data_IF_566239125060
#
_entry.id   IF_566239125060
#
_cell.length_a   1.000
_cell.length_b   1.000
_cell.length_c   1.000
_cell.angle_alpha   90.00
_cell.angle_beta   90.00
_cell.angle_gamma   90.00
#
_symmetry.space_group_name_H-M   'P 1'
#
loop_
_entity.id
_entity.type
_entity.pdbx_description
1 polymer ?
#
# COMPACT_ATOMS: atom_id res chain seq x y z
N UNK A 1 -20.20 23.49 3.55
CA UNK A 1 -19.62 22.17 3.47
C UNK A 1 -17.92 22.69 3.64
N UNK A 2 -16.99 22.18 4.38
CA UNK A 2 -15.60 22.02 4.06
C UNK A 2 -14.88 20.94 3.65
N UNK A 3 -14.34 21.13 2.57
CA UNK A 3 -13.46 20.14 2.16
C UNK A 3 -11.87 20.32 2.37
N UNK A 4 -10.84 19.65 2.89
CA UNK A 4 -9.57 20.10 2.38
C UNK A 4 -8.77 18.90 2.15
N UNK A 5 -8.15 19.23 0.83
CA UNK A 5 -6.72 18.48 0.06
C UNK A 5 -5.66 18.66 0.93
N UNK A 6 -5.05 17.32 1.18
CA UNK A 6 -3.43 17.78 1.27
C UNK A 6 -2.36 17.52 -0.25
N UNK A 7 -1.99 18.35 -0.44
CA UNK A 7 -0.88 18.11 -1.90
C UNK A 7 0.72 18.51 -1.04
N UNK A 8 1.33 17.52 -0.86
CA UNK A 8 2.47 17.75 -0.76
C UNK A 8 2.94 18.07 0.93
N UNK A 9 1.90 17.47 1.58
CA UNK A 9 2.01 17.42 3.02
C UNK A 9 1.13 18.52 3.25
N UNK A 10 1.12 19.70 2.77
CA UNK A 10 -0.13 21.40 3.47
C UNK A 10 -1.56 21.39 2.83
N UNK A 11 -2.23 21.39 4.21
CA UNK A 11 -3.85 21.30 4.08
C UNK A 11 -4.16 22.34 3.02
N UNK A 12 -5.34 22.00 2.12
CA UNK A 12 -5.40 23.41 1.50
C UNK A 12 -6.99 23.86 1.70
N UNK A 13 -8.06 24.61 2.02
CA UNK A 13 -9.06 24.63 2.43
C UNK A 13 -10.00 24.68 1.10
N UNK A 14 -11.13 24.64 1.23
CA UNK A 14 -12.27 25.35 0.31
C UNK A 14 -13.34 24.81 0.83
N UNK A 15 -14.18 26.06 0.74
CA UNK A 15 -15.39 26.00 1.58
C UNK A 15 -16.32 26.08 0.36
N UNK A 16 -17.77 25.25 0.79
CA UNK A 16 -18.55 25.30 -0.56
C UNK A 16 -20.02 25.75 0.80
N UNK A 17 -20.39 26.70 0.07
CA UNK A 17 -21.36 27.31 0.31
C UNK A 17 -22.66 25.99 0.63
N UNK A 18 -23.07 25.21 -0.24
CA UNK A 18 -24.12 24.65 0.12
C UNK A 18 -23.79 23.14 1.20
N UNK A 19 -24.38 23.56 2.41
CA UNK A 19 -24.09 22.57 3.40
C UNK A 19 -24.91 21.37 2.72
N UNK A 20 -26.03 21.25 2.52
CA UNK A 20 -27.26 21.00 2.54
C UNK A 20 -26.93 19.03 2.02
N UNK A 21 -25.78 19.62 1.20
CA UNK A 21 -25.44 18.45 0.36
C UNK A 21 -24.29 17.21 1.16
N UNK A 22 -24.14 17.55 2.45
CA UNK A 22 -23.26 16.96 3.09
C UNK A 22 -23.62 15.39 3.34
N UNK A 23 -24.79 15.35 3.51
CA UNK A 23 -25.64 14.09 4.21
C UNK A 23 -25.64 13.32 2.79
N UNK A 24 -26.21 13.85 1.83
CA UNK A 24 -26.34 13.04 0.43
C UNK A 24 -24.57 12.38 -0.02
N UNK A 25 -23.90 13.45 0.01
CA UNK A 25 -22.02 12.87 -0.29
C UNK A 25 -21.62 11.74 0.37
N UNK A 26 -22.23 12.15 1.84
CA UNK A 26 -21.21 11.35 2.72
C UNK A 26 -22.13 9.22 2.49
N UNK A 27 -23.65 9.37 2.00
CA UNK A 27 -24.47 8.28 1.69
C UNK A 27 -23.94 7.80 0.55
N UNK A 28 -23.72 8.87 -0.37
CA UNK A 28 -22.84 7.90 -1.86
C UNK A 28 -21.61 7.35 -1.40
N UNK A 29 -20.60 7.98 -0.64
CA UNK A 29 -19.29 7.35 -0.39
C UNK A 29 -19.31 6.52 0.17
N UNK A 30 -19.98 6.03 1.03
CA UNK A 30 -20.69 4.75 1.81
C UNK A 30 -21.18 3.73 1.04
N UNK A 31 -21.95 3.64 -0.10
CA UNK A 31 -22.53 2.98 -1.05
C UNK A 31 -21.31 2.89 -1.69
N UNK A 32 -20.40 3.56 -2.22
CA UNK A 32 -19.47 3.45 -2.75
C UNK A 32 -17.89 2.23 -2.24
N UNK A 33 -18.21 2.48 -0.83
CA UNK A 33 -16.68 1.61 -0.14
C UNK A 33 -17.79 0.38 0.48
N UNK A 34 -19.03 0.18 0.15
CA UNK A 34 -19.75 -1.03 0.67
C UNK A 34 -19.63 -1.00 2.15
N UNK A 35 -19.89 0.48 3.00
CA UNK A 35 -20.33 0.65 4.04
C UNK A 35 -21.45 0.68 4.11
N UNK A 36 -22.12 0.55 5.81
CA UNK A 36 -23.37 0.44 6.47
C UNK A 36 -23.79 1.84 6.20
N UNK A 37 -25.02 2.64 5.45
CA UNK A 37 -25.76 3.71 5.36
C UNK A 37 -26.40 4.26 6.76
N UNK A 38 -26.77 2.54 7.06
CA UNK A 38 -27.64 3.14 8.13
C UNK A 38 -27.20 3.33 9.26
N UNK A 39 -25.87 2.83 9.45
CA UNK A 39 -24.89 3.41 11.25
C UNK A 39 -24.02 4.51 10.69
N UNK A 40 -24.59 5.46 11.66
CA UNK A 40 -23.52 6.83 11.67
C UNK A 40 -23.44 7.04 12.97
N UNK A 41 -22.98 6.39 13.77
CA UNK A 41 -22.92 6.10 15.11
C UNK A 41 -21.55 5.53 15.22
N UNK A 42 -21.17 4.89 14.28
CA UNK A 42 -19.71 4.28 14.86
C UNK A 42 -18.51 4.45 13.61
N UNK A 43 -17.29 4.78 14.17
CA UNK A 43 -16.36 4.88 12.75
C UNK A 43 -16.45 3.75 11.80
N UNK A 44 -15.94 3.67 10.32
CA UNK A 44 -16.18 2.86 9.12
C UNK A 44 -15.13 3.24 8.19
N UNK A 45 -14.41 1.66 7.77
CA UNK A 45 -13.58 1.82 7.35
C UNK A 45 -13.93 1.19 6.02
N UNK A 46 -14.00 1.75 4.76
CA UNK A 46 -13.74 0.78 3.24
C UNK A 46 -12.74 1.12 2.26
N UNK A 47 -12.94 0.67 0.96
CA UNK A 47 -12.72 0.50 -0.12
C UNK A 47 -12.82 0.80 -1.51
N UNK A 48 -12.71 1.31 -2.33
CA UNK A 48 -13.23 1.46 -3.51
C UNK A 48 -12.26 2.00 -4.57
N UNK A 49 -12.42 1.34 -5.78
CA UNK A 49 -11.86 1.93 -7.21
C UNK A 49 -12.13 2.82 -7.85
N UNK A 50 -11.69 3.88 -8.58
CA UNK A 50 -12.67 4.68 -9.84
C UNK A 50 -11.86 4.80 -10.75
N UNK A 51 -12.20 4.95 -11.49
CA UNK A 51 -11.49 5.19 -12.80
C UNK A 51 -11.40 6.68 -12.97
N UNK A 52 -10.26 7.44 -13.32
CA UNK A 52 -10.16 9.13 -13.79
C UNK A 52 -9.53 9.42 -14.90
N UNK A 53 -9.79 9.94 -15.75
CA UNK A 53 -8.85 10.04 -17.21
C UNK A 53 -8.33 8.93 -17.67
N UNK A 54 -8.39 7.56 -17.59
CA UNK A 54 -8.01 6.65 -17.57
C UNK A 54 -7.15 5.75 -16.84
N UNK A 55 -6.94 5.95 -15.66
CA UNK A 55 -6.17 6.05 -14.77
C UNK A 55 -7.11 5.30 -13.63
N UNK A 56 -6.91 4.30 -13.02
CA UNK A 56 -7.25 3.62 -12.15
C UNK A 56 -6.83 4.20 -10.54
N UNK A 57 -7.73 4.52 -9.85
CA UNK A 57 -7.33 5.29 -8.26
C UNK A 57 -8.11 4.28 -7.17
N UNK A 58 -7.18 3.62 -6.53
CA UNK A 58 -7.53 2.62 -5.38
C UNK A 58 -7.94 4.55 -4.12
N UNK A 59 -9.24 3.87 -3.82
CA UNK A 59 -9.16 5.31 -2.73
C UNK A 59 -9.56 4.32 -1.30
N UNK A 60 -9.08 4.48 -0.45
CA UNK A 60 -9.29 3.99 1.26
C UNK A 60 -10.12 5.70 2.06
N UNK A 61 -10.82 4.92 1.97
CA UNK A 61 -11.86 5.85 3.09
C UNK A 61 -11.86 5.46 4.35
N UNK A 62 -12.66 6.32 5.53
CA UNK A 62 -12.58 6.28 6.44
C UNK A 62 -14.07 7.33 7.03
N UNK A 63 -14.78 6.73 7.81
CA UNK A 63 -15.77 7.61 7.96
C UNK A 63 -16.15 7.80 9.99
N UNK A 64 -16.20 8.66 10.33
CA UNK A 64 -16.10 9.30 11.84
C UNK A 64 -17.50 10.25 12.12
N UNK A 65 -18.01 9.83 13.19
CA UNK A 65 -19.46 10.41 13.85
C UNK A 65 -18.47 11.56 14.34
N UNK A 66 -19.61 12.44 14.38
CA UNK A 66 -19.09 14.37 14.86
C UNK A 66 -20.41 14.91 15.08
N UNK A 67 -19.94 15.98 15.93
CA UNK A 67 -21.34 16.44 16.47
C UNK A 67 -22.23 17.16 15.16
N UNK A 68 -21.91 17.58 14.03
CA UNK A 68 -22.37 18.43 13.11
C UNK A 68 -22.83 17.01 11.45
N UNK A 69 -22.78 15.84 12.12
CA UNK A 69 -22.70 15.00 10.86
C UNK A 69 -21.35 13.60 10.96
N UNK A 70 -21.06 13.15 9.93
CA UNK A 70 -19.49 12.40 9.60
C UNK A 70 -18.53 13.09 8.93
N UNK A 71 -17.76 12.81 9.78
CA UNK A 71 -15.99 13.39 8.86
C UNK A 71 -15.91 12.34 8.16
N UNK A 72 -15.55 12.50 6.64
CA UNK A 72 -15.03 11.60 5.58
C UNK A 72 -13.89 12.37 5.43
N UNK A 73 -12.45 10.73 5.40
CA UNK A 73 -11.39 11.13 4.93
C UNK A 73 -11.37 10.05 3.77
N UNK A 74 -10.76 10.58 2.88
CA UNK A 74 -10.33 9.49 1.68
C UNK A 74 -8.74 9.97 1.56
N UNK A 75 -8.28 8.33 1.07
CA UNK A 75 -6.50 8.57 1.02
C UNK A 75 -6.80 7.92 -0.52
N UNK A 76 -6.65 8.35 -1.61
CA UNK A 76 -6.09 8.17 -2.81
C UNK A 76 -4.56 7.83 -3.45
N UNK A 77 -4.79 6.01 -3.31
CA UNK A 77 -3.80 5.85 -4.23
C UNK A 77 -3.48 5.10 -5.65
N UNK A 78 -3.02 6.50 -6.24
CA UNK A 78 -2.50 6.09 -7.66
C UNK A 78 -1.88 4.65 -8.29
N UNK A 79 -2.98 3.59 -8.05
CA UNK A 79 -2.22 2.29 -9.00
C UNK A 79 -1.18 2.58 -10.17
N UNK A 80 -1.51 3.74 -10.61
CA UNK A 80 -0.89 3.87 -12.15
C UNK A 80 0.23 4.77 -12.12
N UNK A 81 0.87 5.09 -11.14
CA UNK A 81 2.06 4.85 -11.47
C UNK A 81 2.77 3.54 -11.29
N UNK A 82 3.11 3.27 -12.28
CA UNK A 82 3.85 2.26 -12.62
C UNK A 82 4.80 1.58 -12.09
N UNK A 83 5.28 0.61 -11.67
CA UNK A 83 6.36 0.19 -10.99
C UNK A 83 7.72 1.24 -11.63
N UNK A 84 8.04 2.10 -10.73
CA UNK A 84 9.48 2.83 -11.04
C UNK A 84 10.58 2.00 -11.73
N UNK A 85 11.15 1.95 -12.42
CA UNK A 85 12.37 1.31 -12.77
C UNK A 85 13.39 1.12 -11.27
N UNK A 86 14.30 0.84 -10.69
CA UNK A 86 15.10 0.98 -9.41
C UNK A 86 16.24 1.95 -10.10
N UNK A 87 16.34 2.74 -10.94
CA UNK A 87 17.39 3.75 -11.66
C UNK A 87 16.63 4.95 -11.19
N UNK A 88 15.39 5.06 -11.30
CA UNK A 88 14.23 5.87 -11.06
C UNK A 88 13.91 5.93 -9.14
N UNK A 89 15.22 5.39 -8.33
CA UNK A 89 14.50 5.17 -6.84
C UNK A 89 15.00 6.86 -6.50
N UNK A 90 15.91 7.30 -7.11
CA UNK A 90 16.63 8.87 -6.70
C UNK A 90 17.98 8.24 -5.72
N UNK A 91 18.85 6.81 -6.39
CA UNK A 91 19.88 6.58 -5.74
C UNK A 91 20.95 7.45 -6.32
N UNK A 92 22.68 7.63 -5.95
CA UNK A 92 23.02 8.36 -6.64
C UNK A 92 23.69 6.73 -7.33
N UNK A 93 24.59 6.83 -8.56
CA UNK A 93 24.81 5.68 -9.62
C UNK A 93 25.70 4.58 -8.98
N UNK A 94 26.62 5.20 -8.15
CA UNK A 94 27.74 4.46 -7.44
C UNK A 94 26.87 3.36 -6.62
N UNK A 95 25.81 4.11 -5.32
CA UNK A 95 24.71 3.06 -4.31
C UNK A 95 23.93 2.22 -5.47
N UNK A 96 23.21 2.68 -6.17
CA UNK A 96 23.14 1.89 -6.98
C UNK A 96 23.32 0.52 -7.50
N UNK A 97 24.35 0.89 -8.55
CA UNK A 97 25.58 -0.14 -8.58
C UNK A 97 25.89 -0.96 -7.33
N UNK A 98 26.13 -0.72 -6.23
CA UNK A 98 26.42 -1.23 -5.28
C UNK A 98 25.31 -2.44 -5.11
N UNK A 99 23.74 -1.49 -5.37
CA UNK A 99 22.52 -2.58 -4.55
C UNK A 99 22.32 -3.79 -5.90
N UNK A 100 22.70 -3.21 -7.12
CA UNK A 100 22.26 -4.69 -7.96
C UNK A 100 23.98 -5.73 -8.26
N UNK A 101 25.14 -5.02 -7.56
CA UNK A 101 25.58 -6.50 -6.81
C UNK A 101 25.30 -7.32 -5.98
N UNK A 102 24.62 -6.49 -4.83
CA UNK A 102 24.38 -7.16 -3.85
C UNK A 102 22.65 -8.29 -4.31
N UNK A 103 21.84 -7.71 -5.29
CA UNK A 103 21.24 -8.07 -5.80
C UNK A 103 21.05 -9.66 -6.66
N UNK A 104 22.46 -9.51 -7.32
CA UNK A 104 22.72 -10.60 -8.22
C UNK A 104 23.29 -11.53 -6.97
N UNK A 105 23.50 -11.89 -6.06
CA UNK A 105 24.43 -12.61 -5.17
C UNK A 105 22.92 -13.63 -4.92
N UNK A 106 23.42 -15.18 -5.42
CA UNK A 106 22.53 -16.57 -5.00
C UNK A 106 22.04 -16.39 -4.07
N UNK A 107 22.37 -15.83 -2.87
CA UNK A 107 21.54 -15.76 -1.41
C UNK A 107 22.18 -14.38 -0.73
N UNK A 108 21.61 -13.89 0.56
CA UNK A 108 22.04 -13.60 1.22
C UNK A 108 20.68 -12.56 1.80
N UNK A 109 20.69 -11.33 2.73
CA UNK A 109 19.43 -10.65 2.84
C UNK A 109 19.67 -9.54 2.74
N UNK A 110 18.85 -8.30 2.54
CA UNK A 110 19.07 -6.91 2.29
C UNK A 110 18.19 -6.63 3.25
N UNK A 111 18.45 -5.58 3.61
CA UNK A 111 17.98 -4.81 4.81
C UNK A 111 17.29 -3.22 4.10
N UNK A 112 16.18 -2.85 3.81
CA UNK A 112 15.90 -1.84 3.47
C UNK A 112 15.42 -1.24 4.42
N UNK A 113 15.81 0.11 5.57
CA UNK A 113 15.32 0.77 6.36
C UNK A 113 15.25 1.92 6.48
N UNK A 114 14.03 2.69 7.30
CA UNK A 114 13.56 4.22 6.89
C UNK A 114 12.51 4.47 7.46
N UNK A 115 12.16 5.84 7.84
CA UNK A 115 10.10 6.27 8.29
C UNK A 115 9.37 5.62 7.53
N UNK A 116 8.31 6.30 7.77
CA UNK A 116 7.06 5.87 6.24
C UNK A 116 7.84 6.99 5.16
N UNK A 117 7.32 6.70 4.47
CA UNK A 117 7.48 7.64 3.09
C UNK A 117 8.49 7.67 2.26
N UNK A 118 9.79 6.90 3.25
CA UNK A 118 11.10 7.33 2.71
C UNK A 118 11.41 6.64 1.45
N UNK A 119 10.59 5.63 0.62
CA UNK A 119 10.49 5.70 -0.51
C UNK A 119 10.82 3.67 -0.47
N UNK A 120 10.76 3.09 0.65
CA UNK A 120 11.50 1.48 0.89
C UNK A 120 10.32 0.87 -0.10
N UNK A 121 9.30 1.28 0.12
CA UNK A 121 8.56 -0.08 -1.19
C UNK A 121 8.72 -0.01 -2.38
N UNK A 122 8.79 1.29 -2.65
CA UNK A 122 8.92 2.04 -4.23
C UNK A 122 10.54 1.46 -4.13
N UNK A 123 11.82 1.18 -3.74
CA UNK A 123 13.13 0.79 -3.90
C UNK A 123 13.02 -1.14 -4.00
N UNK A 124 12.06 -1.25 -3.03
CA UNK A 124 11.85 -3.19 -3.02
C UNK A 124 11.15 -3.53 -3.85
N UNK A 125 10.18 -2.80 -4.64
CA UNK A 125 9.29 -3.23 -5.75
C UNK A 125 10.67 -2.89 -7.20
N UNK A 126 11.08 -2.00 -7.23
CA UNK A 126 12.06 -1.95 -8.03
C UNK A 126 13.00 -2.97 -8.08
N UNK A 127 13.49 -3.28 -7.02
CA UNK A 127 14.62 -4.38 -7.32
C UNK A 127 13.61 -5.58 -7.70
N UNK A 128 12.81 -5.98 -7.05
CA UNK A 128 11.86 -7.24 -7.32
C UNK A 128 11.41 -7.10 -8.60
N UNK A 129 11.20 -6.15 -9.52
CA UNK A 129 11.20 -5.96 -10.70
C UNK A 129 12.27 -6.35 -11.94
N UNK A 130 13.30 -5.74 -11.19
CA UNK A 130 14.44 -6.41 -12.07
C UNK A 130 15.39 -7.71 -12.04
N UNK A 131 14.61 -8.46 -10.67
CA UNK A 131 15.02 -9.46 -10.62
C UNK A 131 13.99 -10.87 -11.04
N UNK A 132 12.61 -10.06 -11.72
CA UNK A 132 11.38 -10.77 -12.08
C UNK A 132 11.76 -11.69 -13.58
N UNK A 133 12.60 -12.76 -12.99
CA UNK A 133 12.69 -13.55 -13.89
C UNK A 133 12.23 -15.13 -14.84
N UNK A 134 11.70 -15.47 -15.61
CA UNK A 134 10.81 -16.75 -15.47
C UNK A 134 11.27 -18.00 -14.75
N UNK A 135 12.37 -18.02 -14.34
CA UNK A 135 13.36 -19.06 -13.77
C UNK A 135 13.36 -18.61 -12.51
N UNK A 136 12.79 -17.87 -12.13
CA UNK A 136 12.97 -17.20 -10.55
C UNK A 136 11.39 -17.38 -9.97
N UNK A 137 11.54 -18.23 -8.50
CA UNK A 137 9.66 -18.13 -7.59
C UNK A 137 10.24 -17.50 -6.76
N UNK A 138 9.57 -16.11 -7.21
CA UNK A 138 9.55 -14.73 -6.36
C UNK A 138 8.13 -15.36 -5.09
N UNK A 139 8.56 -15.13 -3.93
CA UNK A 139 7.41 -14.58 -2.97
C UNK A 139 7.51 -13.70 -2.01
N UNK A 140 6.30 -12.93 -1.83
CA UNK A 140 6.38 -11.42 -1.03
C UNK A 140 4.91 -11.98 -0.12
N UNK A 141 5.05 -11.49 1.56
CA UNK A 141 4.68 -11.69 2.66
C UNK A 141 4.33 -9.79 3.04
N UNK A 142 2.80 -8.82 2.84
CA UNK A 142 2.99 -7.43 2.62
C UNK A 142 1.51 -7.03 3.47
N UNK A 143 1.91 -6.38 4.47
CA UNK A 143 0.31 -5.31 4.87
C UNK A 143 0.33 -4.31 4.77
N UNK A 144 -0.60 -3.81 3.50
CA UNK A 144 -1.10 -4.39 2.45
C UNK A 144 -0.24 -4.61 1.27
N UNK A 145 -0.40 -5.68 0.46
CA UNK A 145 0.32 -5.56 -0.86
C UNK A 145 -0.35 -4.11 -1.67
N UNK A 146 0.73 -3.02 -1.76
CA UNK A 146 0.33 -2.03 -2.61
C UNK A 146 0.31 -1.53 -4.47
N UNK A 147 0.69 -2.75 -4.91
CA UNK A 147 0.91 -2.66 -5.94
C UNK A 147 0.90 -3.98 -6.79
N UNK A 148 -0.19 -4.95 -7.85
CA UNK A 148 0.05 -6.44 -8.51
C UNK A 148 1.48 -6.16 -9.15
N UNK A 149 2.54 -7.17 -8.97
CA UNK A 149 3.64 -7.36 -9.46
C UNK A 149 3.45 -8.52 -10.51
N UNK A 150 3.11 -8.28 -12.09
CA UNK A 150 3.32 -9.83 -12.70
C UNK A 150 3.90 -10.84 -12.34
N UNK A 151 3.63 -12.08 -12.13
CA UNK A 151 4.41 -13.87 -12.42
C UNK A 151 5.26 -13.30 -10.59
N UNK A 152 4.63 -12.48 -9.75
CA UNK A 152 5.72 -12.64 -8.12
C UNK A 152 4.07 -13.29 -7.76
N UNK A 153 4.39 -14.06 -6.46
CA UNK A 153 3.27 -14.35 -5.55
C UNK A 153 3.39 -13.64 -4.48
N UNK A 154 2.30 -12.65 -4.60
CA UNK A 154 2.24 -11.81 -2.89
C UNK A 154 1.27 -12.17 -1.86
N UNK A 155 1.51 -12.59 -0.76
CA UNK A 155 0.61 -12.96 0.40
C UNK A 155 0.25 -11.45 1.11
N UNK A 156 -1.18 -11.19 1.59
CA UNK A 156 -1.22 -9.81 2.05
C UNK A 156 -1.83 -10.97 3.14
N UNK A 157 -0.96 -10.08 4.48
CA UNK A 157 -1.27 -10.93 5.90
C UNK A 157 -2.32 -10.20 6.11
N UNK A 158 -3.01 -11.28 6.97
CA UNK A 158 -4.13 -11.09 7.58
C UNK A 158 -4.69 -11.22 8.87
N UNK A 159 -4.42 -10.11 9.92
CA UNK A 159 -4.68 -10.52 11.30
C UNK A 159 -6.01 -11.34 11.82
N UNK A 160 -6.87 -11.41 10.81
CA UNK A 160 -8.13 -11.41 11.46
C UNK A 160 -8.43 -13.31 11.71
N UNK A 161 -7.36 -13.86 10.53
CA UNK A 161 -7.63 -15.29 10.48
C UNK A 161 -6.10 -15.96 10.80
N UNK A 162 -5.37 -14.81 11.78
CA UNK A 162 -4.20 -15.44 12.45
C UNK A 162 -2.93 -15.87 11.16
N UNK A 163 -3.28 -15.16 10.42
CA UNK A 163 -1.98 -15.21 9.02
C UNK A 163 -1.19 -14.14 9.11
N UNK A 164 -0.46 -14.14 9.82
CA UNK A 164 1.18 -13.55 10.45
C UNK A 164 2.18 -13.26 9.30
N UNK A 165 3.24 -12.50 9.49
CA UNK A 165 4.64 -12.62 8.61
C UNK A 165 5.36 -14.04 8.56
N UNK A 166 5.63 -14.17 10.60
CA UNK A 166 6.29 -15.30 10.74
C UNK A 166 5.68 -16.59 10.41
N UNK A 167 4.57 -16.69 10.14
CA UNK A 167 3.58 -17.95 10.07
C UNK A 167 3.87 -18.12 8.18
N UNK A 168 3.49 -16.96 7.37
CA UNK A 168 3.74 -16.97 6.04
C UNK A 168 5.06 -17.45 5.81
N UNK A 169 6.19 -16.51 6.90
CA UNK A 169 7.66 -16.92 6.31
C UNK A 169 8.10 -18.28 7.12
N UNK A 170 7.39 -18.95 7.80
CA UNK A 170 7.52 -20.36 8.00
C UNK A 170 7.12 -21.61 6.78
N UNK A 171 6.16 -20.96 6.52
CA UNK A 171 4.96 -22.01 5.16
C UNK A 171 6.40 -21.12 3.62
N UNK A 172 6.49 -20.35 3.06
CA UNK A 172 7.73 -19.86 2.03
C UNK A 172 9.06 -20.93 1.91
N UNK A 173 9.75 -21.24 3.28
CA UNK A 173 10.87 -22.11 3.08
C UNK A 173 10.35 -23.10 2.39
N UNK A 174 9.15 -23.85 2.33
CA UNK A 174 8.32 -24.97 1.76
C UNK A 174 7.78 -24.74 0.61
N UNK A 175 8.14 -23.73 -0.12
CA UNK A 175 7.54 -23.23 -1.21
C UNK A 175 8.75 -23.42 -2.31
N UNK A 176 9.81 -24.02 -2.25
CA UNK A 176 10.75 -23.64 -2.94
C UNK A 176 11.10 -22.18 -3.52
N UNK A 177 11.15 -21.30 -2.77
CA UNK A 177 11.65 -20.11 -3.10
C UNK A 177 13.08 -19.76 -3.43
N UNK A 178 13.10 -18.62 -4.72
CA UNK A 178 14.40 -18.29 -5.27
C UNK A 178 14.48 -17.10 -4.26
N UNK A 179 13.57 -16.06 -4.11
CA UNK A 179 13.46 -14.77 -3.43
C UNK A 179 12.40 -14.66 -2.56
N UNK A 180 12.66 -13.84 -1.80
CA UNK A 180 11.42 -13.97 -0.37
C UNK A 180 11.25 -12.23 -0.34
N UNK A 181 10.51 -11.67 0.19
CA UNK A 181 10.27 -10.29 0.30
C UNK A 181 9.12 -10.64 1.60
N UNK A 182 10.26 -9.88 2.46
CA UNK A 182 9.37 -9.56 3.37
C UNK A 182 8.63 -8.05 4.15
N UNK A 183 7.46 -7.76 3.93
CA UNK A 183 7.34 -6.42 4.05
C UNK A 183 7.67 -5.53 5.61
N UNK A 184 7.32 -6.09 6.38
CA UNK A 184 8.12 -5.59 7.81
C UNK A 184 9.10 -6.65 8.51
N UNK A 185 9.75 -6.70 9.39
CA UNK A 185 10.41 -7.47 10.67
C UNK A 185 9.77 -6.74 12.12
N UNK A 186 8.92 -7.06 12.25
CA UNK A 186 8.57 -6.23 13.59
C UNK A 186 8.43 -7.32 14.85
N UNK A 187 8.41 -8.53 15.06
CA UNK A 187 8.29 -9.39 15.97
C UNK A 187 9.67 -9.98 15.90
N UNK A 188 9.89 -10.38 17.07
CA UNK A 188 11.00 -11.29 16.94
C UNK A 188 11.29 -12.86 15.86
N UNK A 189 10.31 -13.63 16.24
CA UNK A 189 9.70 -14.56 15.38
C UNK A 189 9.83 -14.42 13.67
N UNK A 190 9.77 -12.96 13.59
CA UNK A 190 9.84 -12.98 12.05
C UNK A 190 11.61 -12.61 11.52
N UNK A 191 12.18 -11.97 12.83
CA UNK A 191 14.02 -11.92 12.57
C UNK A 191 14.71 -12.88 13.14
N UNK A 192 14.31 -14.15 13.53
CA UNK A 192 14.91 -15.16 13.59
C UNK A 192 14.41 -16.26 12.69
#
# INVERSE_FOLDING_TARGET
LRLRQRVDGVLHETILNEVNIASALVLRLKLMAHLDISEKRLPQDGRFNIKVRGQSIDIRMSTLPTQYGESVVMRLLNQSSGLRPLEESGLPPELLARLRRQLSRPHGMILVTGPTGSGKTTTLYGALSELNEPGKKIITAEDPVEYRLPRITQVQINSKIDLTFSRVLRTFLRQDPDIILIGEMRDQETVE
#
